data_IF_595546303953
#
_entry.id   IF_595546303953
#
_cell.length_a   1.000
_cell.length_b   1.000
_cell.length_c   1.000
_cell.angle_alpha   90.00
_cell.angle_beta   90.00
_cell.angle_gamma   90.00
#
_symmetry.space_group_name_H-M   'P 1'
#
loop_
_entity.id
_entity.type
_entity.pdbx_description
1 polymer ?
#
# COMPACT_ATOMS: atom_id res chain seq x y z
N UNK A 1 7.38 15.47 3.92
CA UNK A 1 8.81 14.68 3.49
C UNK A 1 9.86 15.02 2.82
N UNK A 2 11.07 15.62 2.93
CA UNK A 2 12.05 16.14 2.14
C UNK A 2 13.16 14.74 1.66
N UNK A 3 13.10 13.48 2.40
CA UNK A 3 13.94 12.79 1.97
C UNK A 3 13.31 11.81 0.65
N UNK A 4 11.97 11.48 0.57
CA UNK A 4 11.41 11.03 -0.61
C UNK A 4 11.55 11.88 -1.84
N UNK A 5 11.52 13.05 -1.99
CA UNK A 5 12.01 13.63 -3.36
C UNK A 5 13.82 13.71 -3.24
N UNK A 6 14.19 12.93 -2.49
CA UNK A 6 15.81 12.71 -3.19
C UNK A 6 16.05 10.90 -3.38
N UNK A 7 15.57 10.34 -2.89
CA UNK A 7 15.28 8.79 -3.01
C UNK A 7 14.71 8.39 -4.04
N UNK A 8 13.60 8.75 -4.24
CA UNK A 8 12.12 7.98 -4.75
C UNK A 8 11.96 7.05 -4.02
N UNK A 9 11.62 6.89 -3.27
CA UNK A 9 11.87 5.53 -2.39
C UNK A 9 10.85 6.02 -0.97
N UNK A 10 9.65 5.84 -0.93
CA UNK A 10 9.03 5.92 0.15
C UNK A 10 8.91 5.09 1.39
N UNK A 11 9.75 4.01 0.91
CA UNK A 11 9.71 2.56 1.96
C UNK A 11 8.41 2.14 2.61
N UNK A 12 7.49 2.74 1.80
CA UNK A 12 6.04 2.06 2.82
C UNK A 12 6.24 0.63 2.92
N UNK A 13 5.38 0.06 4.35
CA UNK A 13 4.86 -1.27 4.12
C UNK A 13 3.37 -1.51 5.09
N UNK A 14 2.94 -2.61 4.89
CA UNK A 14 1.54 -3.39 5.45
C UNK A 14 1.88 -3.51 6.81
N UNK A 15 1.48 -3.54 7.67
CA UNK A 15 1.68 -4.29 8.96
C UNK A 15 0.13 -4.11 9.52
N UNK A 16 -0.05 -5.78 10.12
CA UNK A 16 -0.95 -6.16 10.89
C UNK A 16 -0.53 -6.24 12.62
N UNK A 17 -1.96 -5.66 13.26
CA UNK A 17 -2.32 -6.42 14.34
C UNK A 17 -3.07 -7.15 14.96
N UNK A 18 -3.01 -8.18 16.10
CA UNK A 18 -4.51 -8.62 16.13
C UNK A 18 -4.59 -8.81 17.81
N UNK A 19 -3.73 -7.54 18.28
CA UNK A 19 -4.03 -7.41 19.99
C UNK A 19 -4.01 -5.94 20.45
N UNK A 20 -4.67 -5.02 19.40
CA UNK A 20 -4.95 -3.66 19.41
C UNK A 20 -4.21 -2.97 19.01
N UNK A 21 -3.10 -3.23 18.69
CA UNK A 21 -1.80 -2.46 18.01
C UNK A 21 -0.71 -2.84 19.32
N UNK A 22 -0.44 -3.42 19.84
CA UNK A 22 -0.22 -3.44 21.31
C UNK A 22 1.68 -4.27 20.03
N UNK A 23 1.43 -5.36 19.22
CA UNK A 23 2.55 -5.87 18.46
C UNK A 23 2.04 -5.94 16.98
N UNK A 24 2.88 -5.87 15.76
CA UNK A 24 2.60 -5.42 14.42
C UNK A 24 3.95 -6.50 13.41
N UNK A 25 3.05 -7.26 13.17
CA UNK A 25 3.72 -8.01 12.11
C UNK A 25 3.85 -7.42 10.71
N UNK A 26 4.99 -7.35 9.88
CA UNK A 26 5.31 -6.76 8.73
C UNK A 26 4.69 -7.28 7.84
N UNK A 27 3.41 -7.06 6.63
CA UNK A 27 2.94 -7.97 5.84
C UNK A 27 3.94 -7.81 4.51
N UNK A 28 4.34 -8.75 3.93
CA UNK A 28 5.34 -8.85 2.86
C UNK A 28 5.42 -9.29 1.60
N UNK A 29 4.47 -10.74 1.75
CA UNK A 29 4.32 -11.98 0.90
C UNK A 29 3.03 -11.34 -0.28
N UNK A 30 3.39 -11.42 -1.79
CA UNK A 30 3.45 -10.84 -2.46
C UNK A 30 3.39 -9.53 -2.98
N UNK A 31 3.64 -8.49 -1.96
CA UNK A 31 4.13 -7.06 -2.06
C UNK A 31 6.02 -6.89 -2.93
N UNK A 32 6.36 -5.98 -3.06
CA UNK A 32 7.33 -5.80 -3.35
C UNK A 32 8.20 -5.30 -2.27
N UNK A 33 9.04 -6.26 -2.58
CA UNK A 33 10.32 -6.18 -1.63
C UNK A 33 10.58 -4.44 -0.72
N UNK A 34 10.57 -3.29 -1.68
CA UNK A 34 11.03 -2.01 -1.71
C UNK A 34 9.97 -1.73 -2.95
N UNK A 35 8.99 -1.06 -2.21
CA UNK A 35 8.16 -0.07 -2.34
C UNK A 35 8.65 1.33 -3.03
N UNK A 36 8.63 1.84 -4.06
CA UNK A 36 8.85 3.04 -4.62
C UNK A 36 7.64 4.24 -3.85
N UNK A 37 6.45 4.06 -4.30
CA UNK A 37 5.49 5.10 -4.17
C UNK A 37 4.86 4.66 -2.78
N UNK A 38 4.48 5.44 -1.88
CA UNK A 38 3.76 5.56 -0.72
C UNK A 38 2.88 4.90 -0.73
N UNK A 39 1.96 4.24 0.18
CA UNK A 39 0.42 3.46 0.05
C UNK A 39 -0.57 4.78 1.05
N UNK A 40 -0.88 5.54 -0.05
CA UNK A 40 -2.08 6.78 0.61
C UNK A 40 -3.28 6.96 0.42
N UNK A 41 -3.96 5.07 0.41
CA UNK A 41 -5.26 5.23 0.88
C UNK A 41 -5.15 3.51 1.18
N UNK A 42 -6.42 3.12 1.88
CA UNK A 42 -6.45 1.40 1.79
C UNK A 42 -8.19 1.70 2.67
N UNK A 43 -8.40 0.49 2.40
CA UNK A 43 -9.76 0.00 2.88
C UNK A 43 -10.34 -1.40 2.88
N UNK A 44 -11.28 -1.82 3.86
CA UNK A 44 -11.22 -3.12 3.55
C UNK A 44 -12.61 -2.81 3.42
N UNK A 45 -13.38 -4.06 2.75
CA UNK A 45 -14.04 -4.69 2.14
C UNK A 45 -14.83 -5.77 2.45
N UNK A 46 -15.94 -5.98 3.45
CA UNK A 46 -16.56 -7.29 3.96
C UNK A 46 -18.49 -6.97 3.48
N UNK A 47 -17.83 -8.78 3.01
CA UNK A 47 -19.83 -9.05 2.32
C UNK A 47 -19.83 -10.37 3.41
N UNK A 48 -19.88 -10.58 4.50
CA UNK A 48 -20.51 -11.38 5.33
C UNK A 48 -19.66 -12.80 5.67
N UNK A 49 -19.66 -13.61 4.64
CA UNK A 49 -18.59 -14.67 4.90
C UNK A 49 -17.30 -14.50 4.59
N UNK A 50 -17.02 -13.21 3.87
CA UNK A 50 -15.24 -12.64 3.59
C UNK A 50 -15.31 -11.46 3.30
N UNK A 51 -13.91 -11.12 3.19
CA UNK A 51 -13.65 -10.10 3.01
C UNK A 51 -12.37 -9.93 3.07
N UNK A 52 -11.76 -8.11 1.87
CA UNK A 52 -10.91 -8.13 1.63
C UNK A 52 -10.20 -6.65 1.76
N UNK A 53 -8.88 -6.78 1.77
CA UNK A 53 -7.91 -5.50 2.33
C UNK A 53 -7.32 -4.81 0.76
N UNK A 54 -7.78 -3.48 0.55
CA UNK A 54 -7.10 -2.80 -0.57
C UNK A 54 -5.94 -2.16 0.17
N UNK A 55 -5.29 -1.74 -0.38
CA UNK A 55 -4.39 -0.66 -0.35
C UNK A 55 -3.91 0.11 -1.66
N UNK A 56 -3.85 1.38 -1.87
CA UNK A 56 -3.28 1.87 -2.89
C UNK A 56 -2.64 2.88 -2.58
N UNK A 57 -1.37 2.63 -3.88
CA UNK A 57 -0.27 3.36 -4.08
C UNK A 57 -0.47 4.74 -4.39
N UNK A 58 0.62 5.81 -4.22
CA UNK A 58 0.30 7.79 -4.70
C UNK A 58 0.15 7.27 -6.08
N UNK A 59 1.13 6.38 -6.81
CA UNK A 59 1.18 6.18 -8.24
C UNK A 59 0.49 5.06 -9.29
N UNK A 60 -0.55 4.81 -8.45
CA UNK A 60 -2.33 4.46 -9.09
C UNK A 60 -2.24 2.56 -9.00
N UNK A 61 -0.96 1.95 -8.46
CA UNK A 61 -1.24 0.78 -8.55
C UNK A 61 -1.86 0.42 -7.06
N UNK A 62 -3.14 -0.63 -6.82
CA UNK A 62 -4.25 -1.17 -6.24
C UNK A 62 -3.21 -2.39 -6.12
N UNK A 63 -3.05 -2.93 -4.84
CA UNK A 63 -2.99 -4.36 -4.14
C UNK A 63 -4.12 -4.46 -3.72
N UNK A 64 -4.59 -6.05 -3.47
CA UNK A 64 -5.42 -6.74 -2.76
C UNK A 64 -5.12 -8.08 -1.81
N UNK A 65 -5.83 -8.16 -0.62
CA UNK A 65 -5.45 -9.63 0.26
C UNK A 65 -7.00 -9.89 0.55
N UNK A 66 -7.50 -10.78 0.43
CA UNK A 66 -8.56 -11.73 1.01
C UNK A 66 -8.36 -13.01 2.09
N UNK A 67 -7.33 -12.84 2.58
CA UNK A 67 -6.76 -13.72 3.72
C UNK A 67 -6.08 -12.96 4.39
N UNK A 68 -6.94 -11.67 4.81
CA UNK A 68 -6.42 -10.92 6.05
C UNK A 68 -4.64 -10.28 6.32
N UNK A 69 -4.55 -9.90 4.82
CA UNK A 69 -3.45 -9.35 4.66
C UNK A 69 -1.88 -10.61 4.22
N UNK A 70 -2.15 -12.00 4.58
CA UNK A 70 -0.97 -12.82 4.35
C UNK A 70 -0.44 -13.01 2.79
N UNK A 71 -0.96 -12.52 1.92
CA UNK A 71 -0.56 -12.56 0.71
C UNK A 71 -1.31 -11.65 -0.14
N UNK A 72 -0.84 -11.29 -1.02
CA UNK A 72 -1.18 -9.82 -1.36
C UNK A 72 -0.95 -9.65 -2.78
N UNK A 73 -1.65 -9.35 -3.59
CA UNK A 73 -1.49 -9.32 -5.79
C UNK A 73 -2.13 -7.81 -5.65
N UNK A 74 -1.39 -7.60 -6.79
CA UNK A 74 -1.73 -6.17 -7.63
C UNK A 74 -3.05 -6.63 -8.40
N UNK A 75 -4.36 -6.13 -7.91
CA UNK A 75 -5.42 -6.02 -8.37
C UNK A 75 -5.88 -4.91 -9.78
N UNK A 76 -5.02 -4.07 -9.50
CA UNK A 76 -5.57 -3.19 -10.72
C UNK A 76 -4.09 -2.03 -10.74
N UNK A 77 -3.76 -1.65 -11.46
CA UNK A 77 -2.60 -0.84 -12.32
C UNK A 77 -2.76 0.00 -13.16
N UNK A 78 -2.08 1.37 -13.10
CA UNK A 78 -2.21 2.18 -14.50
C UNK A 78 -3.52 3.14 -14.17
N UNK A 79 -4.03 3.34 -12.82
CA UNK A 79 -4.61 4.43 -12.74
C UNK A 79 -4.36 5.72 -12.38
N UNK A 80 -4.88 6.76 -12.72
CA UNK A 80 -4.47 7.82 -12.28
C UNK A 80 -3.84 7.90 -10.87
N UNK A 81 -2.93 9.02 -10.08
CA UNK A 81 -2.20 8.91 -9.30
C UNK A 81 -3.78 8.65 -7.86
N UNK A 82 -3.46 8.19 -6.90
CA UNK A 82 -4.36 8.19 -5.82
C UNK A 82 -3.74 8.79 -4.79
N UNK A 83 -3.26 10.01 -4.52
CA UNK A 83 -2.39 10.91 -3.64
C UNK A 83 -3.21 11.92 -3.67
N UNK A 84 -2.58 12.86 -2.10
CA UNK A 84 -2.52 13.81 -1.90
C UNK A 84 -2.16 15.33 -2.77
N UNK A 85 -2.49 15.42 -3.11
CA UNK A 85 -1.93 16.53 -4.13
C UNK A 85 -0.81 16.77 -5.03
N UNK A 86 0.26 16.85 -4.95
CA UNK A 86 1.77 16.55 -6.31
C UNK A 86 2.01 15.52 -5.55
N UNK A 87 2.66 14.82 -4.29
CA UNK A 87 2.88 14.24 -3.80
C UNK A 87 3.23 12.36 -4.52
N UNK A 88 2.87 12.39 -5.29
CA UNK A 88 2.54 11.27 -6.40
C UNK A 88 4.17 11.40 -7.44
N UNK A 89 4.43 13.05 -7.67
CA UNK A 89 5.42 13.13 -8.36
C UNK A 89 6.66 13.23 -7.85
N UNK A 90 7.08 12.89 -6.61
CA UNK A 90 8.06 12.53 -5.82
C UNK A 90 8.38 11.19 -6.26
N UNK A 91 7.64 10.51 -6.95
CA UNK A 91 7.83 8.94 -7.54
C UNK A 91 7.83 8.94 -8.98
N UNK A 92 7.44 10.26 -9.88
CA UNK A 92 7.17 9.68 -11.39
C UNK A 92 8.09 10.16 -12.17
N UNK A 93 8.73 11.45 -11.57
CA UNK A 93 9.54 12.37 -11.90
C UNK A 93 11.09 11.86 -11.96
N UNK A 94 12.14 11.56 -12.43
CA UNK A 94 13.54 11.37 -12.71
C UNK A 94 14.15 12.49 -12.61
#
# INVERSE_FOLDING_TARGET
PGSWRKSHFAGSRVSKSIDGGKTWQVLRQGLPDRLRPAFEAMCLEDWGDSFAIFAATATGEVWCSDDGGEHWREAVSGLAPISKGDHYAAFVTA
#
